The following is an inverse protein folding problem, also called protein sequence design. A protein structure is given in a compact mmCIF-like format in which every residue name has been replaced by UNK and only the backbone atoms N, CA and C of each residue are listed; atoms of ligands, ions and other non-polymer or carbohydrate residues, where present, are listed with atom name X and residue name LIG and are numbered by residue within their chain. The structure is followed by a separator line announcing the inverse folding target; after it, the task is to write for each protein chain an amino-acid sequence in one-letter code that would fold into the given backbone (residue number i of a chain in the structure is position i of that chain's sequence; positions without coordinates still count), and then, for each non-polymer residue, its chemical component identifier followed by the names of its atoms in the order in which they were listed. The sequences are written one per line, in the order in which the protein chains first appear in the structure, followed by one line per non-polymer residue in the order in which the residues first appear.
data_IF_526088743176
#
_entry.id   IF_526088743176
#
_cell.length_a   1.000
_cell.length_b   1.000
_cell.length_c   1.000
_cell.angle_alpha   90.00
_cell.angle_beta   90.00
_cell.angle_gamma   90.00
#
_symmetry.space_group_name_H-M   'P 1'
#
loop_
_entity.id
_entity.type
_entity.pdbx_description
1 polymer ?
#
# COMPACT_ATOMS: atom_id res chain seq x y z
N UNK A 1 3.98 23.32 -13.67
CA UNK A 1 2.68 22.76 -13.36
C UNK A 1 3.47 20.96 -12.79
N UNK A 2 4.58 20.31 -13.48
CA UNK A 2 4.88 18.69 -13.03
C UNK A 2 4.90 18.14 -11.83
N UNK A 3 5.96 19.86 -11.56
CA UNK A 3 5.86 19.06 -9.81
C UNK A 3 4.89 19.21 -9.02
N UNK A 4 3.55 19.83 -9.19
CA UNK A 4 2.31 19.73 -8.58
C UNK A 4 1.75 18.87 -8.97
N UNK A 5 1.56 18.54 -9.94
CA UNK A 5 0.80 16.94 -10.45
C UNK A 5 1.71 16.10 -9.84
N UNK A 6 2.93 15.73 -9.61
CA UNK A 6 3.66 14.77 -8.82
C UNK A 6 3.00 15.04 -7.20
N UNK A 7 3.10 15.90 -6.78
CA UNK A 7 3.02 16.34 -5.28
C UNK A 7 1.35 15.80 -4.74
N UNK A 8 0.65 16.16 -5.91
CA UNK A 8 -0.96 15.71 -5.82
C UNK A 8 -1.14 14.16 -6.67
N UNK A 9 -0.69 13.97 -6.90
CA UNK A 9 -0.88 11.81 -7.48
C UNK A 9 -0.08 11.01 -6.55
N UNK A 10 1.14 11.85 -5.77
CA UNK A 10 1.75 11.34 -4.69
C UNK A 10 1.39 11.37 -3.55
N UNK A 11 0.37 12.63 -2.93
CA UNK A 11 -0.57 12.58 -1.98
C UNK A 11 -1.63 11.66 -1.95
N UNK A 12 -2.39 11.74 -2.93
CA UNK A 12 -3.65 10.79 -3.04
C UNK A 12 -3.14 9.33 -2.50
N UNK A 13 -2.25 8.99 -3.46
CA UNK A 13 -1.26 7.20 -3.22
C UNK A 13 -0.75 7.38 -1.72
N UNK A 14 -0.56 8.55 -0.78
CA UNK A 14 0.39 8.48 0.16
C UNK A 14 -0.89 7.87 1.31
N UNK A 15 -2.23 8.03 1.15
CA UNK A 15 -3.83 7.76 2.31
C UNK A 15 -4.18 6.35 1.56
N UNK A 16 -3.01 5.23 1.38
CA UNK A 16 -2.93 4.15 1.57
C UNK A 16 -3.61 3.42 2.65
N UNK A 17 -4.50 2.48 3.06
CA UNK A 17 -4.83 2.37 4.32
C UNK A 17 -3.92 1.22 4.71
N UNK A 18 -3.35 0.43 4.17
CA UNK A 18 -2.72 -0.49 4.08
C UNK A 18 -1.49 -0.97 4.69
N UNK A 19 -0.10 0.22 4.20
CA UNK A 19 1.13 0.50 5.02
C UNK A 19 0.83 1.11 5.97
N UNK A 20 -0.52 1.83 6.17
CA UNK A 20 -0.68 2.93 7.28
C UNK A 20 -1.05 1.18 8.27
N UNK A 21 -1.98 1.13 8.61
CA UNK A 21 -2.32 -0.04 9.31
C UNK A 21 -1.39 -0.66 9.53
N UNK A 22 -0.49 -1.42 8.74
CA UNK A 22 0.55 -2.33 8.89
C UNK A 22 1.79 -1.67 9.80
N UNK A 23 2.26 -0.16 10.15
CA UNK A 23 2.89 0.81 10.58
C UNK A 23 2.08 0.62 12.17
N UNK A 24 0.87 1.11 11.91
CA UNK A 24 0.12 0.96 13.23
C UNK A 24 0.33 -0.36 13.94
N UNK A 25 0.51 -1.40 13.30
CA UNK A 25 0.48 -2.40 13.97
C UNK A 25 1.64 -2.68 14.52
N UNK A 26 3.31 -2.30 13.51
CA UNK A 26 4.39 -2.74 14.03
C UNK A 26 4.75 -1.80 15.30
N UNK A 27 4.35 -0.43 15.21
CA UNK A 27 4.30 0.62 16.35
C UNK A 27 3.90 0.08 17.43
N UNK A 28 2.94 -0.69 17.77
CA UNK A 28 2.08 -1.31 18.67
C UNK A 28 3.15 -3.02 19.25
N UNK A 29 3.47 -3.73 18.17
CA UNK A 29 4.23 -4.62 18.98
C UNK A 29 6.18 -4.21 19.16
N UNK A 30 6.34 -3.34 18.52
CA UNK A 30 7.83 -3.06 18.15
C UNK A 30 7.99 -1.84 18.47
N UNK A 31 7.45 -0.70 18.76
CA UNK A 31 8.17 0.71 18.82
C UNK A 31 8.46 1.09 17.46
N UNK A 32 9.03 2.38 17.71
CA UNK A 32 9.58 3.53 16.50
C UNK A 32 10.22 3.28 15.40
N UNK A 33 11.67 2.04 16.41
CA UNK A 33 12.21 1.84 15.52
C UNK A 33 12.37 0.32 14.76
N UNK A 34 11.17 -0.23 14.82
CA UNK A 34 10.48 -1.72 13.78
C UNK A 34 10.04 -0.27 12.48
N UNK A 35 9.18 0.83 12.93
CA UNK A 35 8.54 1.43 12.16
C UNK A 35 9.36 2.23 11.20
N UNK A 36 10.30 2.87 11.62
CA UNK A 36 11.57 3.25 10.99
C UNK A 36 11.89 2.60 9.66
N UNK A 37 12.52 1.08 10.32
CA UNK A 37 12.95 0.26 9.66
C UNK A 37 12.29 0.04 8.56
N UNK A 38 10.99 -0.54 8.79
CA UNK A 38 9.45 -0.66 7.94
C UNK A 38 8.97 0.52 6.69
N UNK A 39 9.12 2.39 7.05
CA UNK A 39 9.46 2.95 6.22
C UNK A 39 10.31 3.12 5.43
N UNK A 40 11.57 3.01 5.59
CA UNK A 40 12.84 2.73 4.96
C UNK A 40 12.74 1.98 3.73
N UNK A 41 12.07 0.43 4.20
CA UNK A 41 11.60 -0.09 3.18
C UNK A 41 10.78 -0.02 2.13
N UNK A 42 9.22 0.71 2.40
CA UNK A 42 8.33 1.43 1.76
C UNK A 42 9.23 2.13 0.80
N UNK A 43 9.94 3.15 1.14
CA UNK A 43 10.44 4.14 0.43
C UNK A 43 11.62 4.00 -0.91
N UNK A 44 12.73 2.87 -0.28
CA UNK A 44 13.55 2.45 -1.34
C UNK A 44 12.66 1.46 -2.31
N UNK A 45 11.67 0.98 -1.86
CA UNK A 45 11.07 0.03 -2.52
C UNK A 45 10.50 0.78 -4.14
N UNK A 46 9.37 1.58 -3.27
CA UNK A 46 8.56 2.53 -4.04
C UNK A 46 9.60 3.65 -5.11
N UNK A 47 10.66 3.90 -4.21
CA UNK A 47 11.37 4.60 -5.08
C UNK A 47 12.56 3.50 -6.65
N UNK A 48 12.34 2.58 -6.71
CA UNK A 48 13.26 1.24 -6.90
C UNK A 48 12.30 0.91 -7.71
N UNK A 49 11.03 0.51 -7.56
CA UNK A 49 9.57 0.86 -8.52
C UNK A 49 9.64 1.84 -9.67
N UNK A 50 9.71 2.80 -9.16
CA UNK A 50 9.67 4.38 -9.80
C UNK A 50 10.73 4.59 -11.14
N UNK A 51 11.78 3.59 -10.68
CA UNK A 51 12.86 3.58 -11.83
C UNK A 51 12.91 2.75 -12.95
N UNK A 52 12.38 1.34 -12.00
CA UNK A 52 11.80 0.19 -13.26
C UNK A 52 10.38 0.66 -14.19
N UNK A 53 9.25 1.16 -13.55
CA UNK A 53 8.92 1.81 -14.50
C UNK A 53 8.68 2.78 -15.43
N UNK A 54 9.95 3.49 -14.87
CA UNK A 54 10.52 4.53 -16.29
C UNK A 54 11.57 3.24 -16.19
N UNK A 55 12.49 3.52 -17.95
CA UNK A 55 12.45 2.62 -18.58
C UNK A 55 12.00 1.60 -18.93
N UNK A 56 11.34 0.15 -17.91
CA UNK A 56 10.19 -0.48 -18.81
C UNK A 56 8.95 -0.25 -18.93
N UNK A 57 8.45 1.24 -18.81
CA UNK A 57 6.98 1.39 -19.47
C UNK A 57 7.03 1.82 -21.00
N UNK A 58 8.50 1.98 -21.62
CA UNK A 58 8.83 1.75 -22.77
C UNK A 58 7.84 0.20 -23.57
N UNK A 59 8.58 -0.62 -23.19
CA UNK A 59 9.01 -1.96 -23.26
C UNK A 59 7.39 -2.96 -23.13
N UNK A 60 6.60 -2.29 -21.70
CA UNK A 60 5.40 -2.12 -21.55
C UNK A 60 4.38 -2.04 -22.70
N UNK A 61 4.56 -0.54 -23.07
CA UNK A 61 3.63 -0.23 -24.12
C UNK A 61 4.39 -0.59 -25.18
N UNK A 62 5.06 -1.35 -25.84
CA UNK A 62 5.29 -1.29 -26.61
C UNK A 62 4.82 -3.24 -26.96
N UNK A 63 5.24 -3.96 -25.76
CA UNK A 63 4.19 -5.33 -25.40
C UNK A 63 2.26 -5.13 -25.42
N UNK A 64 1.96 -4.05 -24.77
CA UNK A 64 0.47 -3.44 -24.91
C UNK A 64 0.35 -3.31 -26.35
N UNK A 65 1.06 -2.64 -27.39
CA UNK A 65 0.37 -2.45 -28.42
C UNK A 65 0.93 -2.92 -29.36
N UNK A 66 1.95 -4.03 -29.48
CA UNK A 66 1.75 -5.32 -30.14
C UNK A 66 0.92 -6.12 -29.67
N UNK A 67 0.46 -6.64 -28.72
CA UNK A 67 -0.37 -7.56 -28.46
C UNK A 67 -1.52 -6.96 -28.70
N UNK A 68 -2.95 -7.11 -29.31
CA UNK A 68 -4.17 -7.27 -29.79
C UNK A 68 -5.16 -7.43 -28.23
N UNK A 69 -4.94 -6.40 -27.40
CA UNK A 69 -6.03 -6.54 -25.83
C UNK A 69 -7.32 -6.52 -26.49
N UNK A 70 -7.82 -6.32 -27.48
CA UNK A 70 -8.69 -6.38 -27.88
C UNK A 70 -9.61 -8.06 -28.10
N UNK A 71 -8.11 -8.81 -27.60
CA UNK A 71 -9.30 -10.25 -27.72
C UNK A 71 -9.01 -11.10 -26.26
N UNK A 72 -8.48 -9.74 -25.47
CA UNK A 72 -8.75 -10.25 -23.88
C UNK A 72 -10.61 -9.69 -23.44
N UNK A 73 -10.94 -10.94 -23.26
CA UNK A 73 -12.42 -10.45 -22.45
C UNK A 73 -12.04 -10.03 -21.29
N UNK A 74 -12.10 -8.30 -21.10
CA UNK A 74 -11.89 -7.49 -20.12
C UNK A 74 -13.44 -7.72 -19.33
N UNK A 75 -14.75 -8.53 -19.79
CA UNK A 75 -15.82 -8.59 -19.00
C UNK A 75 -15.75 -9.62 -18.27
N UNK A 76 -15.36 -10.76 -19.09
CA UNK A 76 -14.68 -12.10 -17.97
C UNK A 76 -13.89 -11.64 -16.92
N UNK A 77 -12.87 -10.69 -17.30
CA UNK A 77 -11.35 -10.58 -15.93
C UNK A 77 -12.02 -10.10 -14.82
N UNK A 78 -12.52 -8.77 -15.00
CA UNK A 78 -13.76 -8.67 -14.14
C UNK A 78 -14.01 -9.07 -13.52
N UNK A 79 -15.37 -10.14 -14.11
CA UNK A 79 -16.20 -10.96 -13.51
C UNK A 79 -15.03 -12.14 -12.10
N UNK A 80 -13.99 -12.91 -12.73
CA UNK A 80 -12.87 -13.34 -12.44
C UNK A 80 -12.47 -12.40 -11.10
N UNK A 81 -12.18 -11.62 -11.45
CA UNK A 81 -11.46 -10.92 -9.90
C UNK A 81 -12.52 -10.36 -8.63
N UNK A 82 -13.75 -10.19 -9.62
CA UNK A 82 -14.78 -9.90 -8.68
C UNK A 82 -15.80 -10.90 -7.63
N UNK A 83 -15.75 -11.99 -8.53
CA UNK A 83 -15.91 -12.93 -7.66
C UNK A 83 -14.70 -13.63 -6.76
N UNK A 84 -13.65 -13.53 -7.28
CA UNK A 84 -12.58 -13.88 -5.65
C UNK A 84 -12.47 -12.75 -4.66
N UNK A 85 -13.03 -11.63 -5.09
CA UNK A 85 -12.67 -10.49 -4.11
C UNK A 85 -13.65 -10.86 -3.55
N UNK A 86 -14.77 -10.73 -3.67
CA UNK A 86 -16.36 -11.25 -2.94
C UNK A 86 -16.48 -12.16 -1.93
N UNK A 87 -15.89 -13.36 -2.10
CA UNK A 87 -15.74 -14.82 -1.92
C UNK A 87 -14.85 -14.02 -0.37
N UNK A 88 -13.85 -13.38 -0.62
CA UNK A 88 -12.51 -13.45 0.27
C UNK A 88 -13.28 -12.84 1.07
N UNK A 89 -14.25 -11.52 0.58
CA UNK A 89 -14.55 -10.43 1.44
C UNK A 89 -15.63 -10.96 1.84
N UNK A 90 -16.77 -12.14 1.79
CA UNK A 90 -17.51 -13.15 2.52
C UNK A 90 -17.08 -13.56 3.69
N UNK A 91 -15.83 -14.65 3.78
CA UNK A 91 -14.75 -15.20 4.08
C UNK A 91 -14.65 -14.30 5.24
N UNK A 92 -13.68 -13.11 4.93
CA UNK A 92 -13.55 -12.19 6.22
C UNK A 92 -14.97 -11.90 6.83
N UNK A 93 -16.15 -11.69 6.23
CA UNK A 93 -17.19 -11.09 6.94
C UNK A 93 -17.42 -12.38 8.05
N UNK A 94 -17.73 -13.41 7.64
CA UNK A 94 -18.18 -14.46 8.34
C UNK A 94 -17.04 -14.70 9.67
N UNK A 95 -15.98 -14.36 9.87
CA UNK A 95 -14.71 -14.60 11.02
C UNK A 95 -14.87 -12.69 11.52
N UNK A 96 -15.43 -12.07 10.81
CA UNK A 96 -15.50 -10.30 11.30
C UNK A 96 -14.75 -10.08 12.59
N UNK A 97 -15.48 -10.84 13.60
CA UNK A 97 -15.80 -10.89 15.37
C UNK A 97 -14.07 -11.56 15.76
N UNK A 98 -13.45 -12.33 14.92
CA UNK A 98 -12.52 -13.05 15.58
C UNK A 98 -11.13 -12.57 15.77
N UNK A 99 -10.83 -12.20 17.00
CA UNK A 99 -9.95 -11.96 17.31
C UNK A 99 -8.40 -13.21 17.40
N UNK A 100 -7.77 -12.74 16.37
CA UNK A 100 -6.12 -13.60 16.55
C UNK A 100 -5.91 -14.04 17.53
N UNK A 101 -5.50 -15.36 18.30
CA UNK A 101 -4.70 -16.06 19.47
C UNK A 101 -3.21 -15.43 19.35
N UNK A 102 -2.86 -14.03 19.46
CA UNK A 102 -1.74 -13.55 19.46
C UNK A 102 -1.20 -13.97 21.06
N UNK A 103 0.08 -15.55 21.14
CA UNK A 103 0.88 -15.33 21.86
C UNK A 103 1.17 -14.06 22.63
N UNK A 104 1.35 -13.89 24.03
CA UNK A 104 1.59 -13.18 25.13
C UNK A 104 2.66 -12.18 24.87
N UNK A 105 2.89 -10.81 24.67
CA UNK A 105 3.90 -10.47 23.66
C UNK A 105 5.48 -9.87 24.60
N UNK A 106 5.07 -10.25 25.79
CA UNK A 106 6.49 -10.24 26.81
C UNK A 106 7.47 -10.61 26.17
N UNK A 107 7.32 -11.73 25.54
CA UNK A 107 8.03 -12.99 25.23
C UNK A 107 8.73 -12.80 24.09
N UNK A 108 8.50 -11.30 23.10
CA UNK A 108 9.10 -11.11 21.79
C UNK A 108 10.93 -10.47 22.35
N UNK A 109 11.89 -10.91 22.18
CA UNK A 109 13.17 -10.84 22.40
C UNK A 109 13.67 -9.33 21.32
N UNK A 110 14.18 -8.60 22.63
CA UNK A 110 14.46 -7.34 22.04
C UNK A 110 15.09 -6.76 20.58
N UNK A 111 14.81 -5.80 20.49
CA UNK A 111 14.88 -5.16 18.52
C UNK A 111 16.08 -5.21 18.11
N UNK A 112 16.59 -6.34 18.11
CA UNK A 112 18.23 -6.71 17.60
C UNK A 112 17.85 -6.17 16.06
N UNK A 113 19.28 -6.26 15.35
CA UNK A 113 19.93 -5.86 14.15
C UNK A 113 19.35 -6.36 12.78
N UNK A 114 19.42 -8.14 13.38
CA UNK A 114 18.39 -8.74 12.39
C UNK A 114 17.11 -8.91 12.65
N UNK A 115 16.33 -7.82 13.50
CA UNK A 115 14.94 -7.55 13.29
C UNK A 115 14.72 -6.98 12.64
N UNK A 116 15.40 -5.51 12.95
CA UNK A 116 15.29 -4.45 11.75
C UNK A 116 15.27 -4.33 10.14
N UNK A 117 16.15 -5.49 9.50
CA UNK A 117 16.27 -5.87 8.44
C UNK A 117 14.82 -6.68 8.07
N UNK A 118 14.34 -8.01 8.99
CA UNK A 118 12.71 -8.09 9.01
C UNK A 118 11.82 -7.14 8.23
N UNK A 119 11.72 -5.47 9.32
CA UNK A 119 11.17 -4.07 9.05
C UNK A 119 11.12 -4.23 7.72
N UNK A 120 12.44 -4.01 7.37
CA UNK A 120 12.59 -3.54 5.98
C UNK A 120 12.32 -4.61 4.72
N UNK A 121 12.93 -5.62 5.05
CA UNK A 121 12.30 -6.46 3.55
C UNK A 121 10.78 -6.59 4.23
N UNK A 122 10.07 -6.68 5.01
CA UNK A 122 7.97 -6.61 5.40
C UNK A 122 7.64 -5.31 4.54
N UNK A 123 8.48 -4.16 4.55
CA UNK A 123 8.13 -2.85 3.47
C UNK A 123 8.18 -3.05 2.61
N UNK A 124 8.98 -3.57 1.71
CA UNK A 124 9.58 -3.60 0.40
C UNK A 124 8.81 -4.70 -0.04
N UNK A 125 8.44 -6.09 0.84
CA UNK A 125 7.43 -7.05 0.55
C UNK A 125 6.15 -6.53 0.34
N UNK A 126 5.50 -5.77 1.57
CA UNK A 126 3.99 -5.07 1.24
C UNK A 126 4.17 -3.98 -0.01
N UNK A 127 4.84 -3.23 -0.31
CA UNK A 127 4.96 -2.23 -1.59
C UNK A 127 4.94 -3.18 -2.67
N UNK A 128 5.46 -3.98 -2.71
CA UNK A 128 5.67 -5.15 -4.41
C UNK A 128 4.38 -5.90 -4.24
N UNK A 129 3.57 -6.86 -3.17
CA UNK A 129 2.42 -6.91 -3.43
C UNK A 129 1.03 -6.04 -3.66
N UNK A 130 1.32 -4.49 -3.14
CA UNK A 130 0.48 -3.39 -3.73
C UNK A 130 0.87 -2.64 -5.53
N UNK A 131 1.70 -3.33 -5.89
CA UNK A 131 1.75 -2.82 -7.31
C UNK A 131 1.19 -2.96 -8.34
N UNK A 132 0.23 -4.48 -8.61
CA UNK A 132 -0.50 -4.53 -9.27
C UNK A 132 -1.63 -3.38 -9.00
N UNK A 133 -1.91 -2.66 -7.73
CA UNK A 133 -2.69 -1.41 -7.46
C UNK A 133 -1.77 0.47 -7.62
N UNK A 134 -0.15 -0.14 -8.42
CA UNK A 134 0.44 1.25 -8.42
C UNK A 134 -0.30 2.07 -9.74
N UNK A 135 -1.79 2.55 -9.91
CA UNK A 135 -1.68 3.17 -11.15
C UNK A 135 -1.54 4.49 -10.93
N UNK A 136 -1.41 5.15 -9.74
CA UNK A 136 -0.63 6.55 -9.61
C UNK A 136 0.27 6.73 -9.40
N UNK A 137 1.31 5.93 -9.55
CA UNK A 137 2.58 5.97 -9.44
C UNK A 137 3.23 6.03 -11.23
N UNK A 138 2.00 4.98 -11.78
CA UNK A 138 2.58 4.38 -13.36
C UNK A 138 1.74 6.12 -13.97
N UNK A 139 0.99 6.84 -12.86
CA UNK A 139 0.20 8.32 -14.22
C UNK A 139 1.63 9.11 -13.62
N UNK A 140 1.98 9.29 -12.50
CA UNK A 140 2.80 10.20 -12.78
C UNK A 140 4.34 9.68 -12.90
N UNK A 141 4.59 8.88 -13.54
CA UNK A 141 5.91 8.27 -14.73
C UNK A 141 5.36 8.83 -16.27
N UNK A 142 4.11 8.42 -16.47
CA UNK A 142 3.83 9.01 -17.81
C UNK A 142 3.68 10.62 -17.86
N UNK A 143 3.41 11.55 -17.26
CA UNK A 143 3.43 13.14 -16.86
C UNK A 143 4.87 13.16 -16.78
N UNK A 144 6.17 12.38 -16.14
CA UNK A 144 7.06 12.83 -16.28
C UNK A 144 7.75 12.54 -17.89
N UNK A 145 8.05 11.41 -18.37
CA UNK A 145 7.75 11.25 -19.79
C UNK A 145 7.55 12.04 -20.88
N UNK A 146 6.57 12.81 -20.63
CA UNK A 146 5.57 13.29 -21.28
C UNK A 146 6.13 14.81 -21.54
N UNK A 147 6.84 15.27 -20.71
CA UNK A 147 7.37 16.86 -20.32
C UNK A 147 8.89 16.75 -20.96
N UNK A 148 9.77 15.62 -21.55
CA UNK A 148 11.06 15.24 -21.52
C UNK A 148 12.26 15.58 -20.60
N UNK A 149 11.56 15.83 -19.53
CA UNK A 149 12.29 16.13 -18.46
C UNK A 149 13.77 15.98 -18.45
N UNK A 150 14.96 17.20 -18.30
CA UNK A 150 16.03 16.53 -18.32
C UNK A 150 16.75 15.18 -17.42
N UNK A 151 17.46 14.40 -17.55
CA UNK A 151 17.43 12.98 -16.75
C UNK A 151 18.03 13.34 -15.58
N UNK A 152 18.57 14.47 -15.44
CA UNK A 152 19.32 15.16 -14.34
C UNK A 152 18.27 15.26 -13.03
N UNK A 153 17.02 15.86 -13.46
CA UNK A 153 16.20 16.02 -12.84
C UNK A 153 14.97 15.08 -12.68
N UNK A 154 15.21 13.68 -12.89
CA UNK A 154 14.47 12.63 -12.95
C UNK A 154 14.58 11.58 -11.53
N UNK A 155 15.62 11.65 -11.10
CA UNK A 155 15.99 11.33 -9.71
C UNK A 155 14.94 11.99 -8.45
N UNK A 156 14.92 13.40 -8.73
CA UNK A 156 14.57 14.45 -7.81
C UNK A 156 12.52 14.39 -8.03
N UNK A 157 12.40 13.97 -9.11
CA UNK A 157 10.76 13.74 -9.10
C UNK A 157 10.46 12.52 -8.64
N UNK A 158 11.17 10.95 -8.61
CA UNK A 158 10.70 10.18 -8.12
C UNK A 158 11.54 10.15 -6.56
N UNK A 159 12.30 10.57 -6.23
CA UNK A 159 12.56 10.59 -4.58
C UNK A 159 11.57 11.50 -4.46
N UNK A 160 11.08 12.81 -4.73
CA UNK A 160 10.12 13.61 -4.56
C UNK A 160 8.51 12.40 -4.37
N UNK A 161 8.04 11.62 -4.96
CA UNK A 161 6.72 10.97 -5.09
C UNK A 161 7.32 9.94 -3.28
N UNK A 162 8.39 9.01 -3.70
CA UNK A 162 8.64 8.02 -2.80
C UNK A 162 8.78 8.68 -1.20
N UNK A 163 9.30 10.08 -0.95
CA UNK A 163 8.79 10.89 0.15
C UNK A 163 7.63 11.30 0.23
N UNK A 164 6.72 11.32 -0.60
CA UNK A 164 5.32 11.87 0.04
C UNK A 164 4.64 11.07 -0.17
N UNK A 165 4.88 10.10 -0.60
CA UNK A 165 3.99 8.38 -0.52
C UNK A 165 4.33 7.78 1.23
N UNK A 166 5.75 8.32 1.82
CA UNK A 166 5.88 7.79 2.81
C UNK A 166 5.11 8.63 4.28
N UNK A 167 5.35 9.74 3.77
CA UNK A 167 5.08 10.87 4.86
C UNK A 167 3.72 10.77 6.02
N UNK A 168 2.99 9.99 5.30
CA UNK A 168 1.76 10.07 6.47
C UNK A 168 2.05 8.82 7.74
N UNK A 169 2.73 8.66 7.28
CA UNK A 169 3.63 6.83 8.37
C UNK A 169 4.79 7.76 8.78
N UNK A 170 5.65 8.01 8.46
CA UNK A 170 6.63 9.13 9.03
C UNK A 170 5.79 9.84 10.19
N UNK A 171 4.81 10.63 9.75
CA UNK A 171 4.23 11.64 10.78
C UNK A 171 3.53 10.90 11.71
N UNK A 172 2.59 9.32 11.12
CA UNK A 172 2.43 9.15 12.45
C UNK A 172 3.54 8.19 13.59
N UNK A 173 4.61 7.57 13.14
CA UNK A 173 5.85 7.41 14.04
C UNK A 173 6.41 8.81 14.70
N UNK A 174 6.53 9.85 14.06
CA UNK A 174 6.52 11.07 15.54
C UNK A 174 5.85 11.29 16.07
N UNK A 175 4.25 11.32 15.70
CA UNK A 175 3.02 11.48 16.60
C UNK A 175 3.01 10.63 18.00
N UNK A 176 3.87 9.47 17.45
CA UNK A 176 4.04 7.91 18.40
C UNK A 176 4.73 8.12 19.12
N UNK A 177 5.95 8.56 19.06
CA UNK A 177 7.23 9.12 19.61
C UNK A 177 6.60 10.19 20.86
N UNK A 178 5.81 11.46 20.52
CA UNK A 178 5.13 12.25 20.98
C UNK A 178 4.02 12.20 22.20
N UNK A 179 3.56 10.99 21.84
CA UNK A 179 2.62 10.76 22.80
C UNK A 179 2.21 9.15 23.32
N UNK A 180 3.71 8.38 22.63
CA UNK A 180 3.76 7.03 23.63
C UNK A 180 3.07 6.17 24.82
N UNK A 181 3.21 6.74 25.85
CA UNK A 181 2.01 7.11 27.09
C UNK A 181 0.79 6.60 26.80
N UNK A 182 0.35 7.74 26.21
CA UNK A 182 -1.21 7.91 26.26
C UNK A 182 -1.34 6.88 25.15
N UNK A 183 -0.67 7.13 23.96
CA UNK A 183 -0.99 6.06 22.75
C UNK A 183 -1.23 4.92 23.07
N UNK A 184 0.05 4.65 24.08
CA UNK A 184 -0.63 2.96 24.20
C UNK A 184 -1.55 2.55 25.16
N UNK A 185 -1.51 3.52 25.96
CA UNK A 185 -2.74 3.35 26.77
C UNK A 185 -4.52 3.34 26.73
N UNK A 186 -4.43 3.99 25.32
CA UNK A 186 -5.78 4.48 24.76
C UNK A 186 -6.09 3.43 23.79
N UNK A 187 -4.66 2.64 22.75
CA UNK A 187 -4.81 1.32 22.14
C UNK A 187 -4.82 0.45 23.00
N UNK A 188 -4.49 0.36 23.93
CA UNK A 188 -4.78 -1.08 24.90
C UNK A 188 -5.86 -0.88 25.05
N UNK A 189 -6.88 0.07 25.76
CA UNK A 189 -8.10 -0.24 26.03
C UNK A 189 -9.09 -0.21 24.77
N UNK A 190 -8.69 0.20 23.60
CA UNK A 190 -9.36 0.19 22.64
C UNK A 190 -9.07 -0.73 21.39
N UNK A 191 -7.74 -1.24 21.50
CA UNK A 191 -7.85 -2.62 20.41
C UNK A 191 -8.68 -3.50 19.76
N UNK A 192 -9.54 -4.44 20.59
CA UNK A 192 -10.26 -5.11 20.25
C UNK A 192 -11.12 -4.49 19.41
N UNK A 193 -12.29 -3.38 20.01
CA UNK A 193 -13.13 -2.86 19.25
C UNK A 193 -12.49 -1.89 17.98
N UNK A 194 -11.34 -1.61 17.91
CA UNK A 194 -10.73 -1.07 16.65
C UNK A 194 -10.32 -1.89 15.72
N UNK A 195 -9.91 -3.04 15.82
CA UNK A 195 -9.70 -4.51 14.89
C UNK A 195 -11.06 -4.67 14.75
N UNK A 196 -11.87 -4.75 15.60
CA UNK A 196 -13.48 -5.44 15.09
C UNK A 196 -13.87 -4.59 13.65
N UNK A 197 -13.68 -3.04 14.26
CA UNK A 197 -14.01 -2.11 13.34
C UNK A 197 -13.54 -1.80 12.02
N UNK A 198 -12.20 -2.03 12.48
CA UNK A 198 -11.54 -1.99 10.93
C UNK A 198 -11.51 -3.75 10.06
N UNK A 199 -11.91 -4.70 10.19
CA UNK A 199 -11.89 -5.72 10.10
C UNK A 199 -13.82 -5.80 9.68
N UNK A 200 -14.54 -5.23 10.00
CA UNK A 200 -15.73 -4.93 9.86
C UNK A 200 -15.36 -4.55 8.09
N UNK A 201 -14.97 -2.82 8.60
CA UNK A 201 -15.30 -1.81 7.57
C UNK A 201 -14.14 -2.42 6.26
N UNK A 202 -13.11 -3.21 6.28
CA UNK A 202 -12.30 -3.78 5.21
C UNK A 202 -13.33 -5.06 4.47
N UNK A 203 -13.57 -5.87 5.51
CA UNK A 203 -14.95 -6.66 4.84
C UNK A 203 -15.29 -6.16 3.82
N UNK A 204 -16.47 -5.35 4.53
CA UNK A 204 -17.39 -4.75 3.52
C UNK A 204 -16.93 -3.69 2.47
N UNK A 205 -15.76 -3.07 2.44
CA UNK A 205 -15.37 -2.51 1.57
C UNK A 205 -14.51 -3.42 -0.02
N UNK A 206 -14.63 -4.77 0.61
CA UNK A 206 -13.74 -5.83 -0.06
C UNK A 206 -15.17 -6.04 -0.85
N UNK A 207 -16.10 -6.36 -0.29
CA UNK A 207 -18.10 -6.69 -0.30
C UNK A 207 -17.99 -5.84 -1.54
N UNK A 208 -17.96 -4.63 -1.20
CA UNK A 208 -18.91 -3.54 -2.37
C UNK A 208 -17.52 -3.30 -3.33
N UNK A 209 -16.30 -3.64 -3.71
CA UNK A 209 -15.46 -3.58 -4.55
C UNK A 209 -15.44 -4.66 -5.53
N UNK A 210 -15.80 -6.06 -4.96
CA UNK A 210 -15.63 -7.24 -5.35
C UNK A 210 -17.20 -7.14 -6.40
N UNK A 211 -18.28 -6.69 -6.00
CA UNK A 211 -19.92 -6.68 -6.64
C UNK A 211 -19.44 -5.46 -7.38
N UNK A 212 -18.87 -4.60 -7.40
CA UNK A 212 -18.86 -3.19 -8.36
C UNK A 212 -17.86 -4.03 -9.43
N UNK A 213 -17.00 -4.76 -9.52
CA UNK A 213 -16.41 -5.27 -10.23
C UNK A 213 -17.12 -6.30 -11.22
N UNK A 214 -18.02 -7.14 -10.22
CA UNK A 214 -18.92 -8.27 -11.41
C UNK A 214 -19.99 -7.28 -12.03
N UNK A 215 -20.18 -6.03 -11.30
CA UNK A 215 -21.16 -5.54 -12.31
C UNK A 215 -20.74 -4.44 -13.36
N UNK A 216 -19.52 -4.39 -12.95
CA UNK A 216 -18.72 -3.42 -14.45
C UNK A 216 -18.38 -4.86 -15.40
N UNK A 217 -18.06 -5.72 -14.92
CA UNK A 217 -17.62 -6.87 -15.91
C UNK A 217 -18.79 -7.77 -17.01
N UNK A 218 -19.85 -8.00 -16.44
CA UNK A 218 -21.20 -8.22 -16.82
C UNK A 218 -21.87 -6.88 -17.85
N UNK A 219 -21.51 -5.69 -17.19
CA UNK A 219 -22.11 -4.53 -18.15
C UNK A 219 -20.98 -4.11 -19.61
N UNK A 220 -20.09 -5.65 -19.57
CA UNK A 220 -18.99 -5.69 -20.67
C UNK A 220 -19.21 -6.60 -21.35
N UNK A 221 -20.18 -7.46 -21.47
CA UNK A 221 -20.34 -9.05 -22.08
C UNK A 221 -21.49 -8.64 -23.54
#
# INVERSE_FOLDING_TARGET
MLTLTILWLAFIDSINPTPIAIAILIFLYRGTGGVSAYVYGIFLTTLVQSFVFYFGLSELQEIISRQHLSSVNWGWLLILVGGMVSAYGLYRWCHRKEIPNLRRWDSLPPLDYANRLKFLAFGSATTLAETPGAFLLILAIIEIRKLATPFVFLPFYLGLYATIYTLPIIALNFAAIWQERRLKIWLSRRKNWIYIRLNILLSLSLLALGVFCLALGLGQL
#
